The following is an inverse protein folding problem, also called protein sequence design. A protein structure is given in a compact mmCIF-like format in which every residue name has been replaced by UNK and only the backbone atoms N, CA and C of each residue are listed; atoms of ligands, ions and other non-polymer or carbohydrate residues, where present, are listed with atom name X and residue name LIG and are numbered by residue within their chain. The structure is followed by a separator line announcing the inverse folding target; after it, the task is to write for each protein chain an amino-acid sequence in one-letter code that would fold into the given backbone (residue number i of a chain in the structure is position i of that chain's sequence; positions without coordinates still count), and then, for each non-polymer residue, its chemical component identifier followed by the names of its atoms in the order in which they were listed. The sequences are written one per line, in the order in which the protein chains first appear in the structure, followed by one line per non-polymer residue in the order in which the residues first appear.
data_IF_336368796875
#
_entry.id   IF_336368796875
#
_cell.length_a   1.000
_cell.length_b   1.000
_cell.length_c   1.000
_cell.angle_alpha   90.00
_cell.angle_beta   90.00
_cell.angle_gamma   90.00
#
_symmetry.space_group_name_H-M   'P 1'
#
loop_
_entity.id
_entity.type
_entity.pdbx_description
1 polymer ?
#
# COMPACT_ATOMS: atom_id res chain seq x y z
N UNK A 1 -19.02 -8.49 4.93
CA UNK A 1 -18.36 -7.24 4.21
C UNK A 1 -16.73 -7.49 3.74
N UNK A 2 -16.60 -7.51 1.89
CA UNK A 2 -15.06 -7.50 1.41
C UNK A 2 -14.30 -6.71 1.84
N UNK A 3 -13.17 -7.42 2.47
CA UNK A 3 -11.99 -6.85 3.27
C UNK A 3 -11.14 -5.90 2.07
N UNK A 4 -10.95 -5.20 1.81
CA UNK A 4 -10.17 -3.53 0.89
C UNK A 4 -8.83 -4.38 1.52
N UNK A 5 -8.06 -5.22 0.36
CA UNK A 5 -6.56 -5.58 0.12
C UNK A 5 -5.63 -4.18 -0.21
N UNK A 6 -4.82 -3.93 0.58
CA UNK A 6 -3.46 -2.68 0.52
C UNK A 6 -2.49 -3.62 0.16
N UNK A 7 -2.34 -3.78 -0.92
CA UNK A 7 -1.10 -4.59 -1.51
C UNK A 7 0.41 -3.68 -1.74
N UNK A 8 0.89 -4.01 -1.48
CA UNK A 8 2.45 -2.67 -1.41
C UNK A 8 3.56 -3.74 -2.76
N UNK A 9 3.65 -2.84 -3.35
CA UNK A 9 4.53 -3.85 -4.95
C UNK A 9 6.13 -3.61 -4.00
N UNK A 10 6.72 -4.48 -3.99
CA UNK A 10 8.42 -4.63 -3.47
C UNK A 10 9.40 -4.17 -4.80
N UNK A 11 8.76 -4.02 -5.67
CA UNK A 11 9.82 -4.00 -6.93
C UNK A 11 10.41 -2.67 -7.28
N UNK A 12 11.85 -3.17 -7.49
CA UNK A 12 12.10 -1.59 -8.06
C UNK A 12 11.93 -0.75 -6.97
N UNK A 13 11.61 -0.83 -5.25
CA UNK A 13 11.65 0.30 -3.83
C UNK A 13 12.78 -0.60 -3.47
N UNK A 14 13.78 1.09 -3.53
CA UNK A 14 14.76 0.71 -2.45
C UNK A 14 13.91 0.61 -0.78
N UNK A 15 15.16 0.54 0.15
CA UNK A 15 14.51 -0.29 1.45
C UNK A 15 13.87 1.43 1.95
N UNK A 16 14.30 2.45 1.92
CA UNK A 16 14.21 3.68 2.28
C UNK A 16 12.70 3.95 1.89
N UNK A 17 12.52 3.97 0.75
CA UNK A 17 11.30 3.88 0.22
C UNK A 17 10.23 3.18 0.64
N UNK A 18 10.53 2.18 0.83
CA UNK A 18 9.63 1.42 1.47
C UNK A 18 9.47 1.33 3.42
N UNK A 19 10.12 1.65 3.63
CA UNK A 19 9.85 1.94 5.24
C UNK A 19 9.30 3.57 5.38
N UNK A 20 9.19 4.10 4.37
CA UNK A 20 8.49 5.61 4.25
C UNK A 20 7.10 5.14 4.17
N UNK A 21 6.78 3.89 2.93
CA UNK A 21 5.75 3.86 2.81
C UNK A 21 4.92 2.80 4.28
N UNK A 22 5.70 1.74 4.56
CA UNK A 22 4.92 1.33 5.84
C UNK A 22 4.74 2.26 7.22
N UNK A 23 5.79 3.30 7.09
CA UNK A 23 5.54 4.10 8.47
C UNK A 23 4.30 5.10 8.18
N UNK A 24 4.11 5.50 6.82
CA UNK A 24 3.15 6.08 6.10
C UNK A 24 1.59 5.25 6.55
N UNK A 25 1.83 4.13 6.16
CA UNK A 25 0.04 3.17 6.24
C UNK A 25 0.28 2.82 8.41
N UNK A 26 1.52 2.60 8.73
CA UNK A 26 1.22 2.64 9.92
C UNK A 26 0.72 4.36 11.18
N UNK A 27 0.87 5.23 10.50
CA UNK A 27 0.43 6.28 10.84
C UNK A 27 -0.74 6.65 11.00
N UNK A 28 -1.53 6.22 9.47
CA UNK A 28 -2.77 6.31 8.77
C UNK A 28 -3.91 5.03 9.76
N UNK A 29 -3.07 4.22 9.97
CA UNK A 29 -4.18 2.56 10.21
C UNK A 29 -3.45 1.97 11.17
N UNK A 30 -2.31 1.95 11.69
CA UNK A 30 -2.10 1.03 12.89
C UNK A 30 -1.36 -0.03 12.30
N UNK A 31 -1.41 -0.20 11.09
CA UNK A 31 -1.12 -2.02 10.79
C UNK A 31 0.04 -2.27 10.02
N UNK A 32 0.34 -3.03 10.47
CA UNK A 32 1.62 -3.64 9.36
C UNK A 32 1.81 -4.74 8.54
N UNK A 33 2.49 -5.04 7.85
CA UNK A 33 1.94 -6.02 6.61
C UNK A 33 1.90 -7.70 7.28
N UNK A 34 0.38 -8.42 6.98
CA UNK A 34 -0.16 -9.30 7.06
C UNK A 34 -0.72 -8.88 8.41
N UNK A 35 -1.34 -7.71 8.85
CA UNK A 35 -2.01 -7.43 9.48
C UNK A 35 -3.67 -6.47 9.37
N UNK A 36 -4.42 -6.67 9.43
CA UNK A 36 -5.75 -6.41 9.01
C UNK A 36 -6.12 -4.79 10.34
N UNK A 37 -6.57 -4.13 10.02
CA UNK A 37 -7.20 -2.84 10.98
C UNK A 37 -8.47 -3.05 11.57
N UNK A 38 -7.74 -2.69 12.46
CA UNK A 38 -9.48 -2.71 14.19
C UNK A 38 -10.62 -2.85 13.30
N UNK A 39 -11.02 -2.41 12.06
CA UNK A 39 -12.57 -2.15 11.85
C UNK A 39 -12.41 -3.10 10.56
N UNK A 40 -11.88 -4.29 10.73
CA UNK A 40 -12.10 -5.11 9.67
C UNK A 40 -12.16 -4.74 8.17
N UNK A 41 -11.75 -3.00 7.87
CA UNK A 41 -12.14 -2.75 6.84
C UNK A 41 -10.70 -3.10 5.78
N UNK A 42 -9.51 -3.06 5.73
CA UNK A 42 -8.15 -3.07 5.53
C UNK A 42 -7.19 -4.17 5.93
N UNK A 43 -6.68 -4.70 5.46
CA UNK A 43 -5.51 -5.68 4.91
C UNK A 43 -4.31 -5.23 4.35
N UNK A 44 -3.22 -4.88 4.81
CA UNK A 44 -1.99 -4.64 4.24
C UNK A 44 -1.15 -5.63 4.08
N UNK A 45 -0.95 -6.22 2.95
CA UNK A 45 -0.34 -7.21 2.29
C UNK A 45 1.45 -6.76 1.38
N UNK A 46 2.19 -7.37 1.57
CA UNK A 46 3.62 -6.77 0.41
C UNK A 46 3.11 -7.97 -0.57
N UNK A 47 3.47 -7.60 -1.43
CA UNK A 47 3.67 -8.29 -2.65
C UNK A 47 4.38 -7.98 -3.96
N UNK A 48 4.94 -9.18 -4.99
CA UNK A 48 5.37 -9.19 -6.16
C UNK A 48 4.61 -9.13 -6.73
N UNK A 49 4.74 -8.24 -7.64
CA UNK A 49 3.74 -7.10 -8.85
C UNK A 49 3.76 -8.15 -10.32
N UNK A 50 5.42 -8.92 -10.10
CA UNK A 50 5.81 -9.32 -11.18
C UNK A 50 6.77 -8.43 -12.38
N UNK A 51 7.12 -9.37 -13.60
CA UNK A 51 8.43 -8.64 -14.26
C UNK A 51 8.00 -7.31 -15.29
N UNK A 52 6.27 -6.87 -15.15
CA UNK A 52 5.99 -6.24 -15.87
C UNK A 52 5.92 -5.40 -15.37
N UNK A 53 6.23 -4.50 -13.72
CA UNK A 53 6.49 -2.91 -13.34
C UNK A 53 7.74 -2.87 -13.99
N UNK A 54 8.12 -1.40 -14.43
CA UNK A 54 9.00 -0.84 -14.79
C UNK A 54 9.22 -0.09 -13.34
N UNK A 55 10.64 0.27 -13.65
CA UNK A 55 11.66 1.28 -12.67
C UNK A 55 10.54 2.21 -12.49
N UNK A 56 10.46 3.16 -13.38
CA UNK A 56 9.78 4.16 -13.19
C UNK A 56 7.85 4.65 -12.98
N UNK A 57 7.32 3.36 -12.89
CA UNK A 57 6.21 3.20 -12.49
C UNK A 57 6.62 2.98 -10.14
N UNK A 58 7.07 2.40 -10.40
CA UNK A 58 7.74 2.34 -8.70
C UNK A 58 7.53 3.95 -7.85
N UNK A 59 6.60 3.72 -6.38
CA UNK A 59 6.14 2.49 -5.98
C UNK A 59 4.51 2.42 -6.65
N UNK A 60 4.31 1.06 -6.63
CA UNK A 60 3.18 0.60 -6.97
C UNK A 60 2.33 0.12 -6.07
N UNK A 61 1.02 0.85 -5.89
CA UNK A 61 0.56 -0.02 -5.06
C UNK A 61 -0.97 -0.49 -5.44
N UNK A 62 -1.55 -1.83 -5.15
CA UNK A 62 -2.98 -1.96 -5.72
C UNK A 62 -3.89 -2.00 -3.85
N UNK A 63 -5.25 -1.43 -4.60
CA UNK A 63 -5.91 -1.83 -3.59
C UNK A 63 -7.36 -2.28 -4.26
N UNK A 64 -7.40 -3.39 -3.44
CA UNK A 64 -8.70 -4.40 -4.59
C UNK A 64 -8.23 -4.64 -5.58
N UNK A 65 -9.01 -4.14 -6.77
CA UNK A 65 -9.06 -4.21 -8.05
C UNK A 65 -7.82 -3.14 -8.84
N UNK A 66 -7.84 -1.84 -8.01
CA UNK A 66 -7.28 -0.93 -8.53
C UNK A 66 -5.82 -0.48 -8.18
N UNK A 67 -5.15 -0.49 -9.16
CA UNK A 67 -3.76 0.30 -9.39
C UNK A 67 -3.36 1.34 -9.11
N UNK A 68 -2.59 1.81 -8.51
CA UNK A 68 -1.84 3.00 -8.22
C UNK A 68 -0.02 2.95 -8.28
N UNK A 69 0.31 3.87 -9.61
CA UNK A 69 2.03 3.97 -10.03
C UNK A 69 2.04 5.03 -8.87
N UNK A 70 3.77 5.25 -9.39
CA UNK A 70 4.36 6.79 -8.64
C UNK A 70 3.59 6.78 -7.18
N UNK A 71 3.66 6.10 -6.41
CA UNK A 71 2.57 6.52 -4.77
C UNK A 71 3.75 6.86 -4.39
N UNK A 72 3.09 8.34 -3.38
CA UNK A 72 4.23 9.06 -2.61
C UNK A 72 3.30 8.36 -1.37
N UNK A 73 4.30 8.32 -0.27
CA UNK A 73 3.59 8.17 1.33
C UNK A 73 2.23 9.38 1.60
N UNK A 74 2.63 10.57 1.22
CA UNK A 74 1.63 11.69 1.09
C UNK A 74 0.06 11.44 0.34
N UNK A 75 0.07 10.54 -1.04
CA UNK A 75 -0.60 9.91 -1.97
C UNK A 75 -1.20 8.89 -1.23
N UNK A 76 -0.52 7.97 -0.35
CA UNK A 76 -0.77 6.82 0.03
C UNK A 76 -1.85 6.80 1.12
N UNK A 77 -1.50 8.06 2.20
CA UNK A 77 -2.45 8.63 2.99
C UNK A 77 -3.43 8.84 2.57
N UNK A 78 -3.69 9.61 1.86
CA UNK A 78 -4.74 10.61 1.09
C UNK A 78 -5.77 9.59 0.09
N UNK A 79 -4.98 8.41 -0.18
CA UNK A 79 -5.80 7.38 -0.53
C UNK A 79 -6.43 6.48 0.66
N UNK A 80 -5.65 6.13 1.26
CA UNK A 80 -6.53 5.56 2.37
C UNK A 80 -7.42 6.05 3.34
N UNK A 81 -7.44 7.14 3.44
CA UNK A 81 -8.45 8.45 3.95
C UNK A 81 -9.95 8.28 3.37
N UNK A 82 -9.82 8.00 2.16
CA UNK A 82 -10.88 7.45 1.28
C UNK A 82 -11.85 6.51 1.14
N UNK A 83 -11.15 5.11 1.93
CA UNK A 83 -11.71 3.90 1.99
C UNK A 83 -11.78 3.95 3.34
N UNK A 84 -11.32 4.76 4.51
CA UNK A 84 -11.44 4.07 5.89
C UNK A 84 -13.06 5.27 6.19
N UNK A 85 -13.65 5.74 5.32
CA UNK A 85 -14.88 6.49 5.24
C UNK A 85 -16.37 5.82 5.75
#
# INVERSE_FOLDING_TARGET
MPVTRLEICTEHLSIDQREDLLDAVWNALRISPGMVTADGNVELSLSQCGPTVAPEDAPLVRVGEVEYRNVTPERLVTLMKRWSR
#
